data_IF_400150227575
#
_entry.id   IF_400150227575
#
_cell.length_a   1.000
_cell.length_b   1.000
_cell.length_c   1.000
_cell.angle_alpha   90.00
_cell.angle_beta   90.00
_cell.angle_gamma   90.00
#
_symmetry.space_group_name_H-M   'P 1'
#
loop_
_entity.id
_entity.type
_entity.pdbx_description
1 polymer ?
#
# COMPACT_ATOMS: atom_id res chain seq x y z
N UNK A 1 -15.50 3.73 -12.29
CA UNK A 1 -15.31 3.03 -11.33
C UNK A 1 -14.32 1.91 -11.28
N UNK A 2 -13.34 1.89 -10.30
CA UNK A 2 -12.48 0.80 -10.97
C UNK A 2 -13.31 -0.60 -10.24
N UNK A 3 -13.80 -1.18 -10.61
CA UNK A 3 -14.05 -2.83 -10.97
C UNK A 3 -12.67 -3.31 -10.44
N UNK A 4 -12.89 -3.88 -9.05
CA UNK A 4 -11.69 -5.01 -8.25
C UNK A 4 -11.76 -6.01 -9.24
N UNK A 5 -10.75 -6.18 -10.40
CA UNK A 5 -10.57 -8.06 -10.62
C UNK A 5 -10.18 -8.38 -9.71
N UNK A 6 -9.77 -10.00 -9.60
CA UNK A 6 -8.38 -10.77 -8.40
C UNK A 6 -7.27 -10.30 -9.36
N UNK A 7 -6.68 -9.27 -9.40
CA UNK A 7 -5.48 -9.30 -9.74
C UNK A 7 -4.04 -8.53 -8.59
N UNK A 8 -3.10 -9.34 -7.87
CA UNK A 8 -2.42 -8.41 -7.28
C UNK A 8 -1.82 -7.34 -7.78
N UNK A 9 -2.68 -6.44 -7.40
CA UNK A 9 -1.73 -5.12 -7.48
C UNK A 9 -0.60 -4.55 -6.73
N UNK A 10 0.39 -4.91 -7.76
CA UNK A 10 1.83 -3.93 -6.99
C UNK A 10 1.93 -2.74 -7.43
N UNK A 11 1.96 -1.75 -6.27
CA UNK A 11 2.38 -0.64 -6.87
C UNK A 11 3.86 -0.60 -7.07
N UNK A 12 4.62 -0.25 -7.90
CA UNK A 12 5.69 -0.20 -8.62
C UNK A 12 5.93 1.36 -8.33
N UNK A 13 6.98 1.76 -7.42
CA UNK A 13 7.30 3.18 -7.40
C UNK A 13 8.38 3.23 -8.18
N UNK A 14 8.70 3.72 -9.58
CA UNK A 14 9.85 3.83 -10.15
C UNK A 14 10.31 5.27 -10.03
N UNK A 15 10.79 6.21 -8.92
CA UNK A 15 11.35 7.10 -8.73
C UNK A 15 12.16 7.69 -10.29
N UNK A 16 12.26 8.93 -10.99
CA UNK A 16 13.02 8.99 -12.22
C UNK A 16 14.09 9.80 -11.55
N UNK A 17 14.87 8.71 -11.54
CA UNK A 17 16.48 8.67 -11.17
C UNK A 17 17.16 9.83 -11.33
N UNK A 18 16.68 10.59 -9.89
CA UNK A 18 18.15 11.67 -9.62
C UNK A 18 19.22 10.90 -9.50
N UNK A 19 20.38 10.55 -9.60
CA UNK A 19 21.43 9.34 -9.57
C UNK A 19 22.27 10.07 -8.38
N UNK A 20 22.16 9.25 -6.81
CA UNK A 20 22.59 9.50 -6.03
C UNK A 20 23.87 7.97 -6.16
N UNK A 21 25.35 8.98 -5.88
CA UNK A 21 26.35 7.95 -5.78
C UNK A 21 26.46 7.65 -4.60
N UNK A 22 25.73 6.09 -4.69
CA UNK A 22 26.49 5.14 -3.99
C UNK A 22 25.58 3.51 -3.83
N UNK A 23 26.17 2.25 -3.69
CA UNK A 23 25.57 1.22 -3.76
C UNK A 23 24.76 0.76 -2.50
N UNK A 24 24.24 2.01 -1.88
CA UNK A 24 23.90 1.70 -0.67
C UNK A 24 22.05 2.15 -1.07
N UNK A 25 21.74 2.68 -2.19
CA UNK A 25 20.43 3.22 -2.53
C UNK A 25 20.12 1.91 -3.21
N UNK A 26 20.67 1.40 -4.02
CA UNK A 26 19.99 -0.12 -4.57
C UNK A 26 19.38 -1.17 -3.67
N UNK A 27 20.45 -1.70 -2.41
CA UNK A 27 20.28 -2.34 -1.41
C UNK A 27 18.48 -2.26 -0.71
N UNK A 28 18.71 -0.53 -0.40
CA UNK A 28 17.43 -0.43 0.43
C UNK A 28 16.06 -0.50 -1.00
N UNK A 29 16.23 0.19 -1.99
CA UNK A 29 15.35 -0.26 -2.91
C UNK A 29 14.69 -2.22 -2.56
N UNK A 30 15.86 -2.79 -3.12
CA UNK A 30 15.47 -4.32 -2.47
C UNK A 30 14.86 -4.80 -1.78
N UNK A 31 15.39 -4.09 -0.71
CA UNK A 31 14.97 -4.06 1.19
C UNK A 31 13.55 -3.97 1.10
N UNK A 32 12.67 -2.68 0.36
CA UNK A 32 11.71 -2.39 0.85
C UNK A 32 10.66 -3.18 -0.46
N UNK A 33 11.39 -3.31 -1.48
CA UNK A 33 10.23 -4.37 -2.56
C UNK A 33 10.57 -6.00 -1.65
N UNK A 34 11.17 -6.40 -0.91
CA UNK A 34 11.06 -7.52 -0.37
C UNK A 34 10.19 -7.62 0.76
N UNK A 35 10.17 -6.70 1.75
CA UNK A 35 9.01 -6.30 2.81
C UNK A 35 7.53 -6.33 2.10
N UNK A 36 7.37 -5.19 1.05
CA UNK A 36 6.05 -5.49 0.35
C UNK A 36 5.90 -6.67 0.01
N UNK A 37 6.36 -7.80 -0.26
CA UNK A 37 6.16 -8.95 -1.15
C UNK A 37 5.90 -9.94 -0.28
N UNK A 38 6.77 -9.65 1.18
CA UNK A 38 6.46 -10.82 2.44
C UNK A 38 4.89 -10.23 3.24
N UNK A 39 5.07 -8.88 3.26
CA UNK A 39 3.65 -8.18 3.28
C UNK A 39 2.36 -8.86 3.17
N UNK A 40 2.34 -8.98 1.87
CA UNK A 40 1.81 -9.66 0.88
C UNK A 40 1.31 -10.77 0.84
N UNK A 41 2.33 -11.74 1.09
CA UNK A 41 2.22 -13.21 0.95
C UNK A 41 1.57 -13.68 2.66
N UNK A 42 2.45 -13.18 2.91
CA UNK A 42 2.21 -13.58 4.65
C UNK A 42 0.37 -13.10 5.22
N UNK A 43 0.17 -12.15 4.54
CA UNK A 43 -1.32 -11.38 4.67
C UNK A 43 -2.92 -12.32 4.09
N UNK A 44 -1.96 -12.60 2.72
CA UNK A 44 -2.82 -13.57 1.37
C UNK A 44 -3.19 -14.79 2.23
N UNK A 45 -1.95 -15.47 3.21
CA UNK A 45 -2.38 -16.93 4.26
C UNK A 45 -3.18 -16.73 5.19
N UNK A 46 -3.82 -15.21 5.31
CA UNK A 46 -4.75 -15.20 6.53
C UNK A 46 -6.35 -14.71 6.36
N UNK A 47 -6.62 -15.10 4.76
CA UNK A 47 -7.74 -14.51 4.43
C UNK A 47 -8.20 -15.56 3.01
N UNK A 48 -9.54 -16.08 3.29
CA UNK A 48 -10.04 -16.87 2.54
C UNK A 48 -9.71 -16.81 1.20
N UNK A 49 -9.65 -18.03 0.18
CA UNK A 49 -9.15 -17.85 -0.95
C UNK A 49 -10.15 -17.41 -2.28
N UNK A 50 -11.60 -17.28 -1.74
CA UNK A 50 -12.05 -16.59 -2.74
C UNK A 50 -12.18 -14.79 -2.09
N UNK A 51 -11.64 -14.45 -1.71
CA UNK A 51 -11.80 -12.94 -0.92
C UNK A 51 -10.64 -12.39 -1.74
N UNK A 52 -11.00 -11.23 -2.32
CA UNK A 52 -10.05 -10.16 -2.56
C UNK A 52 -9.37 -9.14 -1.88
N UNK A 53 -8.33 -9.06 -1.97
CA UNK A 53 -6.92 -9.16 -0.91
C UNK A 53 -6.34 -7.06 -1.69
N UNK A 54 -6.71 -6.80 -0.94
CA UNK A 54 -6.10 -5.14 -1.66
C UNK A 54 -4.99 -4.81 -0.20
N UNK A 55 -3.84 -4.57 0.00
CA UNK A 55 -3.10 -4.00 0.74
C UNK A 55 -2.27 -2.91 0.63
N UNK A 56 -1.51 -2.14 0.81
CA UNK A 56 -0.60 -0.58 0.96
C UNK A 56 0.30 -1.42 1.74
N UNK A 57 1.55 -2.04 1.45
CA UNK A 57 2.55 -2.22 1.92
C UNK A 57 3.82 -1.01 2.59
N UNK A 58 3.45 0.42 1.39
CA UNK A 58 3.94 1.63 2.14
C UNK A 58 3.13 1.90 3.08
N UNK A 59 1.76 1.99 3.65
CA UNK A 59 1.18 2.33 4.23
C UNK A 59 1.64 1.59 5.73
N UNK A 60 1.70 0.31 5.62
CA UNK A 60 2.33 -0.30 6.45
C UNK A 60 3.41 -0.60 7.34
N UNK A 61 4.73 0.12 6.39
CA UNK A 61 5.74 0.21 6.16
C UNK A 61 5.70 1.24 7.16
N UNK A 62 5.62 2.79 6.88
CA UNK A 62 5.21 3.96 8.04
C UNK A 62 4.80 3.79 9.03
N UNK A 63 3.41 2.61 9.34
CA UNK A 63 3.25 2.66 10.42
C UNK A 63 4.35 2.71 11.65
N UNK A 64 4.86 0.62 10.76
CA UNK A 64 5.70 0.01 11.67
C UNK A 64 7.04 0.83 11.75
N UNK A 65 7.69 1.81 10.90
CA UNK A 65 8.33 2.55 11.27
C UNK A 65 8.61 3.92 12.16
N UNK A 66 6.93 4.64 12.18
CA UNK A 66 6.52 5.40 13.65
C UNK A 66 6.40 4.64 14.65
N UNK A 67 6.50 3.08 14.61
CA UNK A 67 6.45 2.34 15.94
C UNK A 67 8.04 2.26 16.48
N UNK A 68 8.83 1.92 15.39
CA UNK A 68 10.08 1.73 15.65
C UNK A 68 10.83 2.92 15.88
N UNK A 69 10.55 4.21 16.16
CA UNK A 69 10.90 5.31 16.48
C UNK A 69 10.65 5.07 17.88
N UNK A 70 9.78 4.87 18.61
CA UNK A 70 9.63 4.79 20.24
C UNK A 70 10.30 3.40 20.78
N UNK A 71 10.49 2.42 19.97
CA UNK A 71 11.19 1.25 20.23
C UNK A 71 12.55 0.67 21.04
N UNK A 72 13.03 0.23 21.82
CA UNK A 72 14.34 -0.06 22.17
C UNK A 72 14.64 -1.43 22.47
N UNK A 73 16.24 -1.77 22.32
CA UNK A 73 16.18 -3.08 22.60
C UNK A 73 15.90 -4.02 21.71
N UNK A 74 15.35 -5.06 22.50
CA UNK A 74 14.98 -6.46 21.45
C UNK A 74 14.00 -6.04 20.46
N UNK A 75 12.58 -5.82 20.72
CA UNK A 75 11.65 -4.54 19.82
C UNK A 75 12.02 -4.00 19.04
N UNK A 76 13.45 -2.89 19.07
CA UNK A 76 14.09 -2.19 17.98
C UNK A 76 14.63 -2.94 16.74
N UNK A 77 15.10 -4.18 17.28
CA UNK A 77 16.16 -5.04 16.80
C UNK A 77 15.29 -5.48 15.84
N UNK A 78 13.77 -6.03 16.08
CA UNK A 78 12.53 -6.81 15.43
C UNK A 78 12.04 -6.06 14.80
N UNK A 79 11.91 -4.82 14.28
CA UNK A 79 11.59 -3.72 13.48
C UNK A 79 12.45 -3.58 12.61
N UNK A 80 13.26 -3.96 13.18
CA UNK A 80 14.56 -3.34 11.92
C UNK A 80 14.77 -4.65 11.10
N UNK A 81 14.61 -6.02 11.57
CA UNK A 81 14.73 -7.06 10.85
C UNK A 81 13.43 -6.82 10.12
N UNK A 82 12.14 -6.89 10.33
CA UNK A 82 10.87 -6.96 9.64
C UNK A 82 10.87 -5.92 8.61
N UNK A 83 11.74 -4.22 8.62
CA UNK A 83 11.87 -3.32 7.75
C UNK A 83 13.02 -3.14 6.75
N UNK A 84 13.88 -4.57 7.10
CA UNK A 84 14.95 -4.94 6.20
C UNK A 84 16.14 -3.54 6.75
N UNK A 85 15.72 -3.03 7.99
CA UNK A 85 17.14 -1.60 8.68
C UNK A 85 16.51 -0.21 8.06
N UNK A 86 15.43 -0.19 7.27
CA UNK A 86 14.80 0.76 6.47
C UNK A 86 13.79 1.72 7.66
N UNK A 87 13.58 2.93 7.70
CA UNK A 87 12.58 3.45 8.66
C UNK A 87 12.40 4.26 7.22
N UNK A 88 10.76 4.14 7.01
CA UNK A 88 10.08 5.42 5.88
C UNK A 88 9.62 6.09 6.78
N UNK A 89 10.10 7.59 6.28
CA UNK A 89 9.73 9.03 7.16
C UNK A 89 8.75 9.09 5.78
N UNK A 90 8.08 10.18 6.36
CA UNK A 90 7.39 11.24 5.58
C UNK A 90 7.96 11.75 3.91
N UNK A 91 7.76 11.08 3.05
CA UNK A 91 8.34 11.60 1.48
C UNK A 91 7.45 12.36 0.86
N UNK A 92 8.08 12.87 -0.07
CA UNK A 92 6.94 13.67 -1.34
C UNK A 92 6.97 12.63 -2.10
N UNK A 93 5.69 12.46 -2.31
CA UNK A 93 5.21 11.22 -3.28
C UNK A 93 4.68 11.55 -4.67
N UNK A 94 4.84 12.92 -4.68
CA UNK A 94 5.38 13.90 -6.04
C UNK A 94 4.07 13.89 -6.64
N UNK A 95 2.61 14.20 -6.05
CA UNK A 95 1.65 14.92 -6.26
C UNK A 95 1.58 16.61 -7.85
N UNK A 96 1.18 16.08 -8.33
CA UNK A 96 0.64 17.39 -9.21
C UNK A 96 -0.71 17.49 -9.81
N UNK A 97 -0.64 18.78 -10.41
CA UNK A 97 -2.61 18.74 -11.41
C UNK A 97 -2.99 17.61 -11.45
N UNK A 98 -2.65 16.50 -12.41
CA UNK A 98 -3.18 15.33 -12.86
C UNK A 98 -3.02 14.03 -11.48
N UNK A 99 -1.64 13.73 -10.89
CA UNK A 99 -1.31 12.73 -9.78
C UNK A 99 -1.85 13.14 -9.16
N UNK A 100 -2.61 12.60 -7.81
CA UNK A 100 -2.54 12.93 -6.77
C UNK A 100 -2.20 11.45 -6.00
N UNK A 101 -0.93 12.04 -4.68
CA UNK A 101 -0.57 10.82 -3.99
C UNK A 101 -0.80 11.52 -2.75
N UNK A 102 -1.49 11.08 -1.73
CA UNK A 102 -1.40 12.01 -0.18
C UNK A 102 -1.20 10.88 0.22
N UNK A 103 0.10 10.88 1.33
CA UNK A 103 0.09 9.80 2.75
C UNK A 103 -0.53 10.80 3.83
N UNK A 104 -0.92 10.77 4.65
CA UNK A 104 -0.88 11.52 6.15
C UNK A 104 -1.00 10.13 7.41
N UNK A 105 -0.57 11.02 8.11
CA UNK A 105 -0.12 10.12 9.38
C UNK A 105 -0.91 10.58 10.77
N UNK A 106 -1.40 9.66 11.56
CA UNK A 106 -2.25 9.98 12.72
C UNK A 106 -1.39 9.24 13.52
N UNK A 107 -1.27 9.82 15.07
CA UNK A 107 -1.61 9.12 16.36
C UNK A 107 -2.25 9.37 16.96
N UNK A 108 -3.32 8.71 18.12
CA UNK A 108 -4.32 8.83 19.03
C UNK A 108 -4.02 8.10 20.27
N UNK A 109 -3.81 9.01 21.17
CA UNK A 109 -3.34 8.86 22.49
C UNK A 109 -4.75 8.48 23.67
N UNK A 110 -4.50 7.78 24.27
CA UNK A 110 -5.12 7.39 25.39
C UNK A 110 -5.18 8.76 26.56
N UNK A 111 -5.88 9.19 26.84
CA UNK A 111 -5.88 10.08 27.74
C UNK A 111 -5.51 8.95 29.32
N UNK A 112 -5.61 8.16 29.14
CA UNK A 112 -5.11 7.17 30.68
C UNK A 112 -3.37 6.93 30.22
N UNK A 113 -2.91 6.79 28.87
CA UNK A 113 -1.51 6.80 28.82
C UNK A 113 -0.32 7.85 28.63
N UNK A 114 0.58 7.89 29.15
CA UNK A 114 1.70 9.35 29.20
C UNK A 114 2.81 8.69 27.97
N UNK A 115 3.07 9.24 27.38
CA UNK A 115 3.70 9.25 26.13
C UNK A 115 5.32 10.68 26.41
N UNK A 116 6.44 10.02 25.85
CA UNK A 116 7.36 10.59 26.08
C UNK A 116 7.12 12.17 24.84
N UNK A 117 6.75 13.23 25.29
CA UNK A 117 7.42 14.04 24.59
C UNK A 117 8.45 14.17 23.27
N UNK A 118 9.52 13.64 23.71
CA UNK A 118 10.48 13.49 22.21
C UNK A 118 9.99 12.79 21.22
N UNK A 119 9.22 11.40 21.43
CA UNK A 119 8.95 10.80 20.41
C UNK A 119 7.26 11.21 19.93
N UNK A 120 6.58 12.16 20.58
CA UNK A 120 5.73 13.06 20.09
C UNK A 120 5.95 14.22 18.70
N UNK A 121 7.11 14.36 19.36
CA UNK A 121 7.95 15.98 18.50
C UNK A 121 8.97 15.18 17.52
N UNK A 122 8.97 13.50 17.36
CA UNK A 122 9.57 13.29 16.57
C UNK A 122 8.83 13.31 15.12
N UNK A 123 7.43 12.33 15.91
CA UNK A 123 6.71 11.64 14.76
C UNK A 123 6.19 13.06 14.09
N UNK A 124 5.61 14.01 14.75
CA UNK A 124 5.27 15.21 14.15
C UNK A 124 6.30 16.25 12.93
N UNK A 125 7.61 15.83 13.66
CA UNK A 125 8.90 16.45 12.80
C UNK A 125 8.91 15.81 11.55
N UNK A 126 9.45 14.45 11.80
CA UNK A 126 9.75 13.86 10.62
C UNK A 126 8.74 12.63 9.79
N UNK A 127 7.81 12.67 10.34
CA UNK A 127 6.72 11.77 9.95
C UNK A 127 5.41 12.73 9.44
N UNK A 128 4.88 14.13 9.67
CA UNK A 128 4.36 14.78 9.14
C UNK A 128 3.28 14.15 10.07
N UNK A 129 2.50 13.53 11.39
CA UNK A 129 2.43 13.09 11.75
C UNK A 129 1.05 13.94 12.85
N UNK A 130 -0.43 13.59 12.71
CA UNK A 130 -0.93 14.68 13.27
C UNK A 130 -0.94 13.67 14.86
N UNK A 131 -0.63 14.32 15.77
CA UNK A 131 -0.66 13.72 16.90
C UNK A 131 -2.10 14.09 18.14
N UNK A 132 -2.58 13.84 18.86
CA UNK A 132 -3.88 14.21 19.72
C UNK A 132 -4.07 13.15 20.80
N UNK A 133 -4.28 13.21 21.88
CA UNK A 133 -5.11 12.52 23.45
C UNK A 133 -6.08 12.86 23.22
N UNK A 134 -7.04 11.90 23.47
CA UNK A 134 -8.16 11.13 23.64
C UNK A 134 -8.90 10.20 24.23
N UNK A 135 -9.99 10.46 24.86
CA UNK A 135 -10.92 9.65 25.80
C UNK A 135 -11.52 8.30 25.64
N UNK A 136 -10.63 7.14 25.24
CA UNK A 136 -10.85 6.06 24.39
C UNK A 136 -12.18 5.08 24.82
N UNK A 137 -12.71 5.66 26.15
CA UNK A 137 -13.83 5.14 26.61
C UNK A 137 -15.15 5.87 25.81
N UNK A 138 -14.84 7.51 25.14
CA UNK A 138 -16.04 7.88 24.63
C UNK A 138 -15.93 7.37 22.79
N UNK A 139 -17.62 6.54 22.86
CA UNK A 139 -17.54 6.29 21.06
C UNK A 139 -17.48 7.36 20.50
N UNK A 140 -17.52 9.34 20.57
CA UNK A 140 -17.16 10.22 19.70
C UNK A 140 -15.41 10.07 18.67
N UNK A 141 -14.65 9.50 20.01
CA UNK A 141 -13.07 9.49 19.85
C UNK A 141 -13.41 8.44 18.62
N UNK A 142 -14.39 7.05 18.46
CA UNK A 142 -14.43 6.10 17.05
C UNK A 142 -14.64 7.02 15.87
N UNK A 143 -15.12 8.21 16.08
CA UNK A 143 -16.30 9.18 14.74
C UNK A 143 -15.14 9.48 14.15
N UNK A 144 -14.34 10.37 15.20
CA UNK A 144 -13.34 11.42 14.95
C UNK A 144 -12.08 11.05 14.59
N UNK A 145 -11.50 8.79 14.61
CA UNK A 145 -10.93 8.85 13.99
C UNK A 145 -11.22 8.44 12.46
N UNK A 146 -12.85 7.75 12.89
CA UNK A 146 -13.04 7.86 10.96
C UNK A 146 -13.13 8.77 10.12
N UNK A 147 -13.61 9.68 10.81
CA UNK A 147 -13.81 10.95 10.11
C UNK A 147 -12.22 11.82 9.85
N UNK A 148 -11.27 11.76 10.55
CA UNK A 148 -9.99 11.64 9.96
C UNK A 148 -9.98 11.20 8.89
N UNK A 149 -9.93 9.97 8.57
CA UNK A 149 -9.57 9.11 7.76
C UNK A 149 -10.38 9.28 5.99
N UNK A 150 -11.43 9.29 6.72
CA UNK A 150 -12.56 9.74 5.32
C UNK A 150 -11.54 10.99 4.58
N UNK A 151 -11.35 12.16 5.67
CA UNK A 151 -10.68 13.28 4.81
C UNK A 151 -9.74 13.14 4.67
N UNK A 152 -8.63 12.53 4.73
CA UNK A 152 -7.31 12.07 4.23
C UNK A 152 -7.28 11.24 2.95
N UNK A 153 -8.27 10.21 2.97
CA UNK A 153 -8.14 9.40 1.70
C UNK A 153 -9.98 9.95 0.24
N UNK A 154 -10.07 11.12 0.72
CA UNK A 154 -10.91 11.89 -0.05
C UNK A 154 -12.19 11.05 0.03
N UNK A 155 -13.13 11.00 0.83
CA UNK A 155 -13.62 9.72 1.35
C UNK A 155 -14.24 8.06 0.49
N UNK A 156 -12.77 7.99 0.37
CA UNK A 156 -12.66 6.66 -0.16
C UNK A 156 -12.59 5.53 1.14
N UNK A 157 -12.22 5.88 2.64
CA UNK A 157 -12.08 5.07 3.68
C UNK A 157 -12.62 5.95 4.89
N UNK A 158 -13.92 5.61 4.37
CA UNK A 158 -14.99 6.32 5.60
C UNK A 158 -14.62 5.14 6.87
N UNK A 159 -14.62 4.22 6.82
CA UNK A 159 -14.70 4.12 8.18
C UNK A 159 -13.49 2.75 8.26
N UNK A 160 -12.96 2.62 9.66
CA UNK A 160 -11.39 1.85 9.84
C UNK A 160 -11.72 0.80 10.85
N UNK A 161 -12.60 1.79 12.13
CA UNK A 161 -12.28 1.16 13.09
C UNK A 161 -14.02 1.23 13.59
N UNK A 162 -14.86 0.20 14.54
CA UNK A 162 -15.70 -0.17 14.70
C UNK A 162 -15.45 0.71 16.15
N UNK A 163 -14.80 0.24 17.35
CA UNK A 163 -14.81 0.65 19.00
C UNK A 163 -13.58 0.28 19.66
N UNK A 164 -13.07 0.99 20.17
CA UNK A 164 -12.03 1.24 20.97
C UNK A 164 -12.19 0.73 22.67
N UNK A 165 -11.00 -0.02 22.48
CA UNK A 165 -11.21 -0.63 24.75
C UNK A 165 -10.40 0.57 25.00
N UNK A 166 -11.11 0.68 26.32
CA UNK A 166 -10.37 1.73 27.89
C UNK A 166 -9.33 1.30 27.81
N UNK A 167 -8.76 0.39 27.73
CA UNK A 167 -7.31 -0.28 27.98
C UNK A 167 -6.72 -0.51 26.37
N UNK A 168 -6.95 0.79 25.29
CA UNK A 168 -5.89 0.63 24.39
C UNK A 168 -5.43 1.69 24.97
N UNK A 169 -4.01 1.64 24.24
CA UNK A 169 -3.21 2.99 24.88
C UNK A 169 -2.96 3.61 23.56
N UNK A 170 -2.77 3.23 22.50
CA UNK A 170 -3.13 4.16 21.00
C UNK A 170 -3.58 3.94 19.91
N UNK A 171 -3.45 4.13 19.44
CA UNK A 171 -3.94 4.03 17.79
C UNK A 171 -2.95 5.04 16.58
N UNK A 172 -2.63 4.24 15.71
CA UNK A 172 -1.52 4.90 14.82
C UNK A 172 -2.15 4.48 13.59
N UNK A 173 -2.24 5.52 12.64
CA UNK A 173 -2.98 5.45 11.23
C UNK A 173 -1.87 5.89 10.48
N UNK A 174 -1.95 5.23 9.36
CA UNK A 174 -1.50 5.99 8.09
C UNK A 174 -2.03 5.64 6.81
N UNK A 175 -2.89 6.49 6.30
CA UNK A 175 -3.70 6.80 5.21
C UNK A 175 -3.20 7.11 3.98
N UNK A 176 -3.33 6.18 3.03
CA UNK A 176 -2.85 6.68 1.59
C UNK A 176 -3.60 6.52 0.61
N UNK A 177 -3.86 7.78 0.05
CA UNK A 177 -4.78 7.81 -1.03
C UNK A 177 -4.07 8.28 -2.51
N UNK A 178 -4.39 7.62 -3.74
CA UNK A 178 -3.85 7.43 -4.93
C UNK A 178 -4.92 7.75 -6.06
N UNK A 179 -4.35 8.74 -6.65
CA UNK A 179 -5.27 9.01 -7.88
C UNK A 179 -4.66 9.29 -9.14
N UNK A 180 -4.78 8.60 -10.22
CA UNK A 180 -3.52 8.94 -11.05
C UNK A 180 -4.30 8.57 -12.55
N UNK A 181 -4.79 8.80 -13.65
CA UNK A 181 -4.86 9.20 -14.69
C UNK A 181 -4.09 8.15 -15.61
N UNK A 182 -4.37 7.41 -16.33
CA UNK A 182 -3.27 6.61 -17.47
C UNK A 182 -2.86 6.85 -18.32
N UNK A 183 -1.33 6.64 -18.55
CA UNK A 183 -0.73 7.75 -19.24
C UNK A 183 -1.29 7.72 -20.93
N UNK A 184 -2.26 6.10 -21.20
CA UNK A 184 -2.52 6.32 -22.37
C UNK A 184 -4.12 5.79 -22.01
N UNK A 185 -4.90 6.58 -21.95
CA UNK A 185 -6.27 5.74 -21.37
C UNK A 185 -7.13 4.83 -21.80
N UNK A 186 -7.88 4.06 -21.34
CA UNK A 186 -9.22 3.36 -21.91
C UNK A 186 -9.68 3.81 -22.62
N UNK A 187 -10.63 3.43 -24.02
CA UNK A 187 -12.29 3.96 -24.26
C UNK A 187 -12.96 3.51 -23.57
N UNK A 188 -13.81 4.41 -23.04
CA UNK A 188 -14.95 3.85 -22.27
C UNK A 188 -15.78 3.54 -23.61
N UNK A 189 -15.85 3.20 -24.43
CA UNK A 189 -16.74 3.05 -25.66
C UNK A 189 -16.45 1.55 -26.21
N UNK A 190 -15.79 1.21 -25.50
CA UNK A 190 -14.86 -0.20 -25.74
C UNK A 190 -14.65 -1.31 -24.60
N UNK A 191 -15.83 -0.35 -23.99
CA UNK A 191 -15.92 -1.51 -22.43
C UNK A 191 -17.36 -2.18 -22.70
N UNK A 192 -16.79 -3.30 -22.84
CA UNK A 192 -17.96 -4.50 -23.21
C UNK A 192 -18.03 -5.21 -22.01
N UNK A 193 -19.49 -6.03 -21.79
CA UNK A 193 -19.50 -7.06 -20.53
C UNK A 193 -19.27 -8.11 -20.82
N UNK A 194 -17.91 -8.96 -20.58
CA UNK A 194 -17.46 -10.31 -20.34
C UNK A 194 -17.52 -11.10 -19.44
N UNK A 195 -17.50 -12.40 -19.95
CA UNK A 195 -17.03 -13.61 -18.54
C UNK A 195 -15.61 -13.32 -17.87
N UNK A 196 -15.64 -12.99 -16.57
CA UNK A 196 -14.58 -12.90 -15.65
C UNK A 196 -14.49 -14.44 -14.86
N UNK A 197 -13.24 -14.87 -15.62
CA UNK A 197 -12.87 -16.21 -14.27
C UNK A 197 -12.56 -16.54 -13.16
N UNK A 198 -13.40 -16.23 -12.56
CA UNK A 198 -13.07 -16.33 -11.07
C UNK A 198 -12.99 -17.78 -10.39
N UNK A 199 -12.38 -17.56 -9.30
CA UNK A 199 -11.88 -19.03 -8.15
C UNK A 199 -13.60 -19.25 -8.10
N UNK A 200 -14.50 -18.80 -7.71
CA UNK A 200 -15.81 -19.49 -7.03
C UNK A 200 -16.48 -19.69 -7.97
N UNK A 201 -16.99 -18.93 -8.81
CA UNK A 201 -17.77 -18.76 -9.90
C UNK A 201 -17.66 -17.57 -11.41
N UNK A 202 -17.51 -17.97 -12.26
CA UNK A 202 -17.79 -16.85 -13.27
C UNK A 202 -18.64 -15.83 -13.20
N UNK A 203 -18.41 -14.75 -13.41
CA UNK A 203 -18.96 -13.09 -13.13
C UNK A 203 -19.10 -12.29 -14.54
N UNK A 204 -20.35 -12.18 -15.36
CA UNK A 204 -20.20 -11.32 -15.73
C UNK A 204 -19.66 -9.83 -15.44
N UNK A 205 -18.65 -9.00 -15.62
CA UNK A 205 -18.02 -7.95 -15.60
C UNK A 205 -18.05 -6.80 -16.76
N UNK A 206 -18.02 -5.21 -16.50
CA UNK A 206 -17.44 -4.80 -17.54
C UNK A 206 -16.10 -4.48 -17.40
N UNK A 207 -15.10 -5.18 -19.13
CA UNK A 207 -13.85 -5.56 -19.08
C UNK A 207 -13.36 -3.84 -19.92
N UNK A 208 -12.24 -3.98 -19.56
CA UNK A 208 -11.71 -2.73 -20.27
C UNK A 208 -11.02 -3.14 -21.96
N UNK A 209 -11.25 -2.81 -22.71
CA UNK A 209 -10.21 -3.07 -23.58
C UNK A 209 -8.87 -2.05 -24.04
N UNK A 210 -7.96 -2.26 -24.52
CA UNK A 210 -7.07 -1.61 -25.39
C UNK A 210 -6.05 -2.63 -25.55
N UNK A 211 -5.98 -1.52 -27.33
CA UNK A 211 -4.97 -2.76 -28.05
C UNK A 211 -3.46 -1.75 -28.11
N UNK A 212 -2.34 -1.74 -27.75
CA UNK A 212 -1.17 -1.06 -27.91
C UNK A 212 0.05 -2.39 -27.44
N UNK A 213 1.28 -0.98 -27.48
CA UNK A 213 2.18 -1.93 -27.38
C UNK A 213 2.32 -1.34 -25.82
N UNK A 214 3.09 -2.52 -25.07
CA UNK A 214 3.07 -2.23 -23.41
C UNK A 214 4.38 -3.33 -23.60
N UNK A 215 5.06 -2.61 -22.39
CA UNK A 215 5.95 -3.69 -21.45
C UNK A 215 5.30 -4.95 -21.08
N UNK A 216 5.71 -6.12 -21.67
CA UNK A 216 5.40 -7.66 -21.24
C UNK A 216 6.67 -8.13 -20.83
N UNK A 217 6.44 -8.96 -20.05
CA UNK A 217 7.10 -10.41 -19.35
C UNK A 217 6.31 -11.35 -19.31
N UNK A 218 7.18 -12.49 -19.72
CA UNK A 218 7.06 -13.89 -19.22
C UNK A 218 8.08 -14.45 -17.84
N UNK A 219 7.04 -15.00 -16.65
CA UNK A 219 7.85 -15.39 -15.55
C UNK A 219 6.77 -16.53 -14.84
N UNK A 220 7.00 -17.78 -14.90
CA UNK A 220 7.30 -19.04 -14.34
C UNK A 220 5.62 -19.16 -14.79
N UNK A 221 5.51 -18.66 -16.14
CA UNK A 221 4.31 -19.05 -16.73
C UNK A 221 3.05 -17.89 -16.54
N UNK A 222 3.49 -16.83 -15.54
CA UNK A 222 2.99 -15.61 -15.63
C UNK A 222 2.96 -14.72 -16.45
N UNK A 223 2.42 -14.07 -17.09
CA UNK A 223 2.23 -12.55 -18.17
C UNK A 223 2.04 -11.62 -16.97
N UNK A 224 3.12 -11.08 -17.26
CA UNK A 224 3.38 -9.56 -16.61
C UNK A 224 3.28 -8.83 -17.73
N UNK A 225 2.41 -7.39 -17.35
CA UNK A 225 2.20 -5.98 -17.94
C UNK A 225 2.20 -5.16 -17.50
N UNK A 226 3.04 -4.10 -17.54
CA UNK A 226 2.98 -2.42 -17.29
C UNK A 226 2.79 -1.20 -17.80
N UNK A 227 1.51 -0.96 -17.09
CA UNK A 227 0.71 0.08 -17.75
C UNK A 227 1.00 1.37 -16.68
N UNK A 228 1.70 2.51 -17.53
CA UNK A 228 2.20 3.39 -16.77
C UNK A 228 0.93 4.65 -16.47
N UNK A 229 1.06 5.07 -15.29
CA UNK A 229 0.37 6.03 -15.35
C UNK A 229 1.11 7.47 -16.13
N UNK A 230 -0.15 8.55 -15.94
CA UNK A 230 0.65 9.65 -16.64
C UNK A 230 1.92 10.43 -15.66
N UNK A 231 2.59 11.04 -16.29
CA UNK A 231 3.75 11.78 -15.86
C UNK A 231 4.98 10.38 -15.45
N UNK A 232 4.36 9.02 -15.86
CA UNK A 232 5.66 8.30 -15.64
C UNK A 232 6.58 8.01 -15.01
N UNK A 233 5.99 8.52 -13.37
CA UNK A 233 6.52 8.37 -12.15
C UNK A 233 5.78 6.98 -11.20
N UNK A 234 4.68 6.47 -11.81
CA UNK A 234 3.80 5.40 -11.36
C UNK A 234 3.64 4.32 -12.22
N UNK A 235 2.97 3.26 -12.12
CA UNK A 235 2.80 2.31 -13.25
C UNK A 235 2.23 1.00 -12.44
N UNK A 236 0.89 0.75 -13.21
CA UNK A 236 0.17 -0.81 -12.85
C UNK A 236 1.01 -2.21 -12.86
N UNK A 237 1.84 -2.62 -12.43
CA UNK A 237 1.56 -4.39 -13.52
C UNK A 237 1.04 -5.07 -12.36
N UNK A 238 0.38 -5.75 -13.75
CA UNK A 238 -0.78 -6.30 -13.66
C UNK A 238 -0.07 -8.11 -13.94
N UNK A 239 0.04 -8.82 -12.96
CA UNK A 239 0.34 -10.12 -12.96
C UNK A 239 -0.96 -11.21 -12.85
N UNK A 240 -0.52 -11.98 -14.36
CA UNK A 240 -1.75 -12.99 -14.78
C UNK A 240 -1.30 -14.48 -14.55
N UNK A 241 -1.52 -15.13 -13.75
CA UNK A 241 -1.14 -16.63 -13.47
C UNK A 241 -1.54 -17.76 -15.25
N UNK A 242 -0.84 -18.29 -14.99
CA UNK A 242 -1.38 -19.51 -15.74
C UNK A 242 -3.07 -19.95 -15.57
N UNK A 243 -3.71 -20.54 -16.59
CA UNK A 243 -4.76 -21.32 -16.41
C UNK A 243 -4.97 -21.82 -15.74
N UNK A 244 -5.58 -21.92 -14.74
CA UNK A 244 -5.93 -23.21 -13.85
C UNK A 244 -5.32 -23.00 -12.26
N UNK A 245 -4.54 -21.46 -12.19
CA UNK A 245 -3.40 -21.48 -11.27
C UNK A 245 -3.85 -20.38 -10.36
N UNK A 246 -4.09 -20.40 -8.67
CA UNK A 246 -4.13 -19.47 -8.03
C UNK A 246 -2.73 -18.33 -8.01
N UNK A 247 -3.52 -17.22 -7.04
CA UNK A 247 -2.46 -15.99 -6.73
C UNK A 247 -1.48 -17.34 -5.90
N UNK A 248 -2.42 -17.94 -4.72
CA UNK A 248 -1.64 -18.07 -4.20
C UNK A 248 0.01 -19.59 -4.12
N UNK A 249 -0.29 -19.89 -5.31
CA UNK A 249 0.67 -20.91 -6.21
C UNK A 249 1.25 -20.20 -6.78
N UNK A 250 1.52 -19.09 -7.26
CA UNK A 250 2.50 -18.23 -7.58
C UNK A 250 3.57 -17.09 -6.82
N UNK A 251 2.80 -16.93 -6.08
CA UNK A 251 3.17 -16.00 -4.63
C UNK A 251 5.14 -16.28 -4.47
N UNK A 252 4.91 -17.40 -4.53
CA UNK A 252 6.10 -18.35 -3.81
C UNK A 252 7.24 -17.57 -4.52
N UNK A 253 6.83 -17.42 -5.87
CA UNK A 253 7.70 -17.39 -6.85
C UNK A 253 8.39 -16.05 -7.24
N UNK A 254 7.28 -14.68 -6.98
CA UNK A 254 7.13 -13.87 -7.08
C UNK A 254 8.11 -13.24 -6.10
N UNK A 255 9.73 -12.53 -6.64
CA UNK A 255 10.53 -11.90 -5.79
C UNK A 255 10.47 -10.59 -6.39
N UNK A 256 11.39 -9.65 -5.82
CA UNK A 256 12.14 -8.31 -6.33
C UNK A 256 12.77 -8.55 -7.27
N UNK A 257 13.21 -9.78 -7.21
CA UNK A 257 14.03 -9.62 -8.86
C UNK A 257 13.60 -9.88 -10.10
N UNK A 258 12.17 -10.66 -9.95
CA UNK A 258 11.33 -10.57 -10.79
C UNK A 258 10.75 -9.17 -11.58
N UNK A 259 10.81 -7.62 -10.99
CA UNK A 259 10.26 -6.82 -11.16
C UNK A 259 11.49 -6.08 -12.42
N UNK A 260 12.60 -6.55 -12.67
CA UNK A 260 13.24 -5.92 -13.46
C UNK A 260 13.08 -6.64 -14.86
N UNK A 261 11.88 -5.77 -15.36
CA UNK A 261 11.19 -5.93 -17.03
C UNK A 261 12.52 -4.95 -17.86
N UNK A 262 13.30 -5.83 -18.26
CA UNK A 262 14.11 -4.47 -19.29
C UNK A 262 13.28 -4.00 -20.62
#
# INVERSE_FOLDING_TARGET
MISAAAAAMLLSCSPKYVKPSSTASAQSDSDKIEFALEFFKKTNQTVDYDENVVLSPYSAAVALSMLAEGAEGETKAEFDDVLGGNLYAAEDLGSNDVLTVKSANSLWISDNFSIRNRYVSLLEKDYDAFVTVQNFADPATVKEINNWCSEHTAGKIGHILDELSPNDVMVLINALYFNAPWEKAFDENATEDMVFHGVVEDKEVPMMYRKATFDYAEYQGCQLIRLPYEGGRYSMVVVLPPYGMGIDQILPYITGTAYKVQ
#
